data_IF_664819251092
#
_entry.id   IF_664819251092
#
_cell.length_a   1.000
_cell.length_b   1.000
_cell.length_c   1.000
_cell.angle_alpha   90.00
_cell.angle_beta   90.00
_cell.angle_gamma   90.00
#
_symmetry.space_group_name_H-M   'P 1'
#
loop_
_entity.id
_entity.type
_entity.pdbx_description
1 polymer ?
#
# COMPACT_ATOMS: atom_id res chain seq x y z
N UNK A 1 6.42 -17.27 -9.83
CA UNK A 1 6.17 -15.65 -9.62
C UNK A 1 4.84 -15.52 -8.86
N UNK A 2 4.82 -15.53 -7.68
CA UNK A 2 3.79 -15.21 -6.98
C UNK A 2 3.63 -13.60 -6.54
N UNK A 3 2.62 -12.72 -6.15
CA UNK A 3 2.28 -11.34 -6.09
C UNK A 3 1.36 -11.32 -4.90
N UNK A 4 1.60 -10.78 -4.19
CA UNK A 4 0.57 -10.71 -2.50
C UNK A 4 0.55 -9.25 -2.39
N UNK A 5 -0.75 -8.21 -2.73
CA UNK A 5 -0.96 -7.43 -2.04
C UNK A 5 -1.44 -7.34 -0.71
N UNK A 6 -0.58 -6.37 0.02
CA UNK A 6 -1.38 -6.63 1.65
C UNK A 6 -2.19 -5.03 2.17
N UNK A 7 -3.34 -4.80 2.86
CA UNK A 7 -4.09 -4.60 2.86
C UNK A 7 -4.23 -3.62 3.98
N UNK A 8 -3.88 -2.54 4.56
CA UNK A 8 -4.59 -2.43 6.11
C UNK A 8 -5.71 -0.90 6.28
N UNK A 9 -6.50 -1.09 6.22
CA UNK A 9 -8.07 -0.32 5.71
C UNK A 9 -9.44 -0.04 6.95
N UNK A 10 -10.00 0.80 7.05
CA UNK A 10 -10.78 1.56 7.56
C UNK A 10 -10.74 1.34 9.11
N UNK A 11 -9.46 2.02 9.41
CA UNK A 11 -9.03 2.06 10.24
C UNK A 11 -7.58 3.45 10.29
N UNK A 12 -7.69 3.82 11.66
CA UNK A 12 -6.51 4.93 11.25
C UNK A 12 -5.09 4.03 10.97
N UNK A 13 -4.27 5.11 10.06
CA UNK A 13 -3.35 4.34 9.39
C UNK A 13 -3.55 3.67 8.20
N UNK A 14 -4.48 4.08 7.31
CA UNK A 14 -4.18 2.87 5.87
C UNK A 14 -3.10 2.51 5.07
N UNK A 15 -2.64 1.62 4.41
CA UNK A 15 -1.77 1.65 3.81
C UNK A 15 -1.45 0.28 3.10
N UNK A 16 -0.80 0.12 2.78
CA UNK A 16 -0.99 -0.76 1.58
C UNK A 16 0.93 -1.62 1.55
N UNK A 17 0.81 -2.65 1.39
CA UNK A 17 2.72 -3.47 1.13
C UNK A 17 2.15 -4.48 -0.05
N UNK A 18 3.63 -4.44 -0.44
CA UNK A 18 3.18 -5.19 -1.56
C UNK A 18 5.04 -6.57 -1.75
N UNK A 19 4.46 -7.51 -1.52
CA UNK A 19 5.77 -8.87 -1.71
C UNK A 19 5.52 -9.71 -3.00
N UNK A 20 6.75 -9.54 -3.86
CA UNK A 20 6.84 -10.58 -5.07
C UNK A 20 7.80 -11.60 -4.86
N UNK A 21 7.24 -12.91 -5.10
CA UNK A 21 8.03 -14.30 -4.43
C UNK A 21 9.08 -14.36 -3.21
N UNK A 22 7.86 -14.15 -1.87
CA UNK A 22 7.98 -13.73 -0.49
C UNK A 22 8.88 -12.95 -0.47
N UNK A 23 9.34 -11.94 -1.55
CA UNK A 23 10.20 -10.39 -0.77
C UNK A 23 9.69 -9.38 -1.09
N UNK A 24 9.59 -8.83 0.40
CA UNK A 24 9.17 -7.53 0.13
C UNK A 24 9.55 -6.29 -0.62
N UNK A 25 8.78 -5.83 -1.70
CA UNK A 25 9.05 -4.72 -2.53
C UNK A 25 8.72 -3.18 -1.76
N UNK A 26 7.67 -3.27 -1.67
CA UNK A 26 6.89 -1.49 -1.22
C UNK A 26 5.92 -1.86 0.06
N UNK A 27 6.09 -0.64 0.68
CA UNK A 27 4.96 -0.54 1.64
C UNK A 27 4.61 1.36 2.03
N UNK A 28 3.60 1.40 1.98
CA UNK A 28 3.17 2.83 2.00
C UNK A 28 2.08 3.31 2.74
N UNK A 29 2.67 4.25 3.37
CA UNK A 29 0.96 4.55 4.01
C UNK A 29 0.29 5.57 3.32
N UNK A 30 -1.01 5.44 3.13
CA UNK A 30 -1.67 6.15 2.37
C UNK A 30 -1.70 7.57 2.98
N UNK A 31 -1.60 8.37 4.12
CA UNK A 31 -1.20 9.49 4.63
C UNK A 31 -0.03 10.37 3.85
N UNK A 32 1.34 9.43 3.68
CA UNK A 32 2.19 10.26 2.69
C UNK A 32 1.98 10.79 1.70
N UNK A 33 0.83 10.16 1.09
CA UNK A 33 0.49 10.61 -0.31
C UNK A 33 -0.62 11.05 -0.35
N UNK A 34 -1.68 10.97 0.11
CA UNK A 34 -2.86 12.26 0.37
C UNK A 34 -3.02 13.23 1.01
N UNK A 35 -1.78 13.00 2.19
CA UNK A 35 -1.59 14.40 3.19
C UNK A 35 -2.34 14.61 4.16
N UNK A 36 -3.79 13.09 4.35
CA UNK A 36 -4.04 13.47 5.20
C UNK A 36 -3.61 12.86 6.67
N UNK A 37 -3.59 12.69 7.61
CA UNK A 37 -2.76 11.98 8.76
C UNK A 37 -4.14 11.35 9.95
N UNK A 38 -3.87 9.94 9.66
CA UNK A 38 -4.22 8.79 10.67
C UNK A 38 -5.61 8.70 9.62
N UNK A 39 -5.23 9.17 8.20
CA UNK A 39 -6.47 7.95 6.78
C UNK A 39 -6.95 7.00 7.34
N UNK A 40 -8.42 6.53 7.37
CA UNK A 40 -9.04 5.17 7.62
C UNK A 40 -10.11 4.77 6.72
N UNK A 41 -9.27 5.50 5.65
CA UNK A 41 -10.64 4.74 4.35
C UNK A 41 -9.64 3.93 3.48
N UNK A 42 -10.19 3.80 2.48
CA UNK A 42 -9.40 2.49 1.58
C UNK A 42 -8.18 2.94 0.57
N UNK A 43 -6.61 2.50 1.30
CA UNK A 43 -5.52 3.23 0.89
C UNK A 43 -5.34 2.84 -0.85
N UNK A 44 -6.11 3.44 -1.55
CA UNK A 44 -5.86 3.55 -2.81
C UNK A 44 -4.30 4.09 -3.61
N UNK A 45 -4.38 5.08 -3.18
CA UNK A 45 -3.06 5.64 -3.61
C UNK A 45 -1.66 4.70 -3.27
N UNK A 46 -1.47 4.44 -1.98
CA UNK A 46 -0.56 3.11 -1.60
C UNK A 46 -0.88 1.85 -2.13
N UNK A 47 -1.81 1.38 -2.73
CA UNK A 47 -2.16 0.50 -4.09
C UNK A 47 -1.60 0.84 -5.09
N UNK A 48 -1.87 1.74 -5.52
CA UNK A 48 -1.41 1.91 -6.76
C UNK A 48 0.18 2.57 -7.09
N UNK A 49 0.71 3.07 -5.89
CA UNK A 49 2.03 3.64 -5.84
C UNK A 49 3.23 2.08 -5.50
N UNK A 50 2.66 1.03 -4.64
CA UNK A 50 3.47 0.00 -4.58
C UNK A 50 3.00 -1.28 -5.89
N UNK A 51 1.97 -0.93 -6.68
CA UNK A 51 1.93 -1.61 -7.83
C UNK A 51 2.83 -0.91 -8.75
N UNK A 52 3.45 0.44 -9.04
CA UNK A 52 3.64 1.04 -10.03
C UNK A 52 5.58 0.78 -9.37
N UNK A 53 6.00 0.75 -8.30
CA UNK A 53 7.36 -0.09 -7.98
C UNK A 53 7.54 -0.89 -8.55
N UNK A 54 7.09 -2.23 -8.52
CA UNK A 54 6.91 -3.30 -9.18
C UNK A 54 6.94 -3.70 -10.61
N UNK A 55 6.70 -2.43 -11.14
CA UNK A 55 6.21 -2.75 -12.93
C UNK A 55 5.26 -3.38 -12.91
N UNK A 56 3.70 -3.36 -12.27
CA UNK A 56 2.36 -3.90 -11.96
C UNK A 56 1.47 -3.28 -12.46
#
# INVERSE_FOLDING_TARGET
MSVILGLNAFHAGASAALLVDGQPVAAIAEERLNRVKYYARFPTHAIRRCLDTAGL
#
